data_IF_471071380429
#
_entry.id   IF_471071380429
#
_cell.length_a   1.000
_cell.length_b   1.000
_cell.length_c   1.000
_cell.angle_alpha   90.00
_cell.angle_beta   90.00
_cell.angle_gamma   90.00
#
_symmetry.space_group_name_H-M   'P 1'
#
loop_
_entity.id
_entity.type
_entity.pdbx_description
1 polymer ?
#
# COMPACT_ATOMS: atom_id res chain seq x y z
N UNK A 1 3.03 3.39 -19.58
CA UNK A 1 3.49 4.82 -18.92
C UNK A 1 2.21 4.95 -17.96
N UNK A 2 2.00 5.38 -16.63
CA UNK A 2 1.39 5.83 -16.14
C UNK A 2 1.12 7.10 -16.30
N UNK A 3 0.28 7.99 -16.31
CA UNK A 3 -0.10 9.12 -15.98
C UNK A 3 -1.33 9.86 -15.17
N UNK A 4 -1.50 10.97 -14.97
CA UNK A 4 -2.07 11.44 -14.27
C UNK A 4 -2.98 12.56 -15.11
N UNK A 5 -4.42 11.71 -14.69
CA UNK A 5 -5.35 12.44 -15.96
C UNK A 5 -6.24 13.50 -15.47
N UNK A 6 -6.01 13.19 -13.67
CA UNK A 6 -7.26 14.11 -13.18
C UNK A 6 -6.33 14.32 -11.90
N UNK A 7 -6.81 15.86 -11.15
CA UNK A 7 -6.45 16.10 -9.43
C UNK A 7 -7.47 17.04 -8.81
N UNK A 8 -8.24 16.18 -8.42
CA UNK A 8 -8.57 17.41 -7.13
C UNK A 8 -8.10 17.28 -5.80
N UNK A 9 -8.09 19.17 -5.25
CA UNK A 9 -7.54 19.59 -4.70
C UNK A 9 -8.99 20.14 -3.15
N UNK A 10 -8.41 18.87 -2.03
CA UNK A 10 -9.32 19.73 -0.98
C UNK A 10 -8.26 19.69 0.20
N UNK A 11 -9.19 20.54 1.09
CA UNK A 11 -8.22 21.63 2.36
C UNK A 11 -7.16 20.28 3.25
N UNK A 12 -8.23 18.95 3.38
CA UNK A 12 -7.42 17.83 4.29
C UNK A 12 -6.50 16.86 3.55
N UNK A 13 -6.78 16.67 2.23
CA UNK A 13 -6.26 15.87 0.97
C UNK A 13 -6.03 16.18 -0.37
N UNK A 14 -5.32 15.41 -1.38
CA UNK A 14 -5.42 15.59 -2.45
C UNK A 14 -6.18 14.33 -3.22
N UNK A 15 -6.69 14.11 -4.44
CA UNK A 15 -7.07 12.67 -4.69
C UNK A 15 -6.32 13.11 -6.36
N UNK A 16 -6.03 12.15 -7.06
CA UNK A 16 -5.64 11.85 -8.27
C UNK A 16 -6.10 10.75 -9.21
N UNK A 17 -6.38 10.83 -10.14
CA UNK A 17 -6.84 9.83 -11.13
C UNK A 17 -5.64 9.24 -11.54
N UNK A 18 -5.17 8.23 -11.72
CA UNK A 18 -3.63 8.05 -12.59
C UNK A 18 -4.51 6.92 -13.22
N UNK A 19 -4.16 7.07 -15.00
CA UNK A 19 -4.28 5.88 -15.79
C UNK A 19 -2.98 5.44 -15.62
N UNK A 20 -3.21 3.31 -16.01
CA UNK A 20 -1.98 3.19 -15.42
C UNK A 20 -2.44 1.71 -16.61
N UNK A 21 -2.14 2.09 -18.17
CA UNK A 21 -2.60 1.36 -18.95
C UNK A 21 -3.79 1.07 -19.64
N UNK A 22 -4.70 1.77 -19.51
CA UNK A 22 -5.98 2.11 -19.50
C UNK A 22 -6.98 1.77 -18.44
N UNK A 23 -6.04 1.57 -17.35
CA UNK A 23 -6.74 1.15 -15.83
C UNK A 23 -7.02 2.44 -15.53
N UNK A 24 -8.41 2.91 -14.97
CA UNK A 24 -7.89 4.48 -13.91
C UNK A 24 -7.97 3.93 -12.44
N UNK A 25 -7.14 4.36 -11.54
CA UNK A 25 -6.71 4.20 -10.29
C UNK A 25 -6.94 5.88 -9.70
N UNK A 26 -8.00 5.58 -8.35
CA UNK A 26 -7.98 6.60 -7.61
C UNK A 26 -6.98 6.92 -6.50
N UNK A 27 -5.84 7.40 -6.43
CA UNK A 27 -4.70 7.72 -5.77
C UNK A 27 -5.36 8.81 -4.39
N UNK A 28 -5.40 8.23 -2.97
CA UNK A 28 -5.64 8.98 -2.35
C UNK A 28 -4.58 10.21 -1.22
N UNK A 29 -3.72 11.01 -1.32
CA UNK A 29 -2.78 11.73 -0.46
C UNK A 29 -3.03 12.73 0.41
N UNK A 30 -2.74 12.02 1.65
CA UNK A 30 -2.95 12.83 2.73
C UNK A 30 -2.38 12.17 4.26
N UNK A 31 -2.14 13.45 5.03
CA UNK A 31 -1.67 13.06 6.31
C UNK A 31 -2.33 13.08 7.42
N UNK A 32 -3.72 13.14 7.13
CA UNK A 32 -4.65 13.77 8.29
C UNK A 32 -5.38 12.12 8.36
N UNK A 33 -5.59 12.05 9.54
CA UNK A 33 -6.43 9.99 10.11
C UNK A 33 -7.65 10.47 9.81
N UNK A 34 -8.96 11.60 9.96
CA UNK A 34 -10.16 11.61 9.82
C UNK A 34 -10.25 10.66 7.81
N UNK A 35 -9.32 11.42 6.80
CA UNK A 35 -9.22 11.05 5.86
C UNK A 35 -8.98 9.51 5.56
N UNK A 36 -7.87 9.07 6.49
CA UNK A 36 -7.51 7.64 6.15
C UNK A 36 -8.64 7.25 6.57
N UNK A 37 -9.51 7.35 7.70
CA UNK A 37 -10.96 6.23 8.68
C UNK A 37 -11.64 6.30 7.33
N UNK A 38 -12.25 7.53 6.69
CA UNK A 38 -12.84 7.70 5.86
C UNK A 38 -12.73 6.92 4.55
N UNK A 39 -11.38 6.91 3.94
CA UNK A 39 -11.27 5.99 2.92
C UNK A 39 -10.96 4.59 3.18
N UNK A 40 -10.30 4.20 4.06
CA UNK A 40 -10.46 2.58 4.94
C UNK A 40 -11.98 2.47 4.67
N UNK A 41 -12.92 2.53 5.34
CA UNK A 41 -14.56 2.67 5.41
C UNK A 41 -15.21 2.10 3.72
N UNK A 42 -14.38 3.27 3.18
CA UNK A 42 -15.27 3.22 1.93
C UNK A 42 -14.64 2.19 0.98
N UNK A 43 -13.37 1.67 1.08
CA UNK A 43 -12.71 0.76 0.57
C UNK A 43 -13.54 -0.57 0.76
N UNK A 44 -13.16 -0.85 2.03
CA UNK A 44 -13.54 -1.70 2.97
C UNK A 44 -15.38 -2.23 2.54
N UNK A 45 -16.17 -1.60 2.24
CA UNK A 45 -17.42 -1.28 1.72
C UNK A 45 -17.61 -2.11 0.86
N UNK A 46 -16.37 -1.11 -0.43
CA UNK A 46 -16.73 -1.66 -1.90
C UNK A 46 -16.03 -3.08 -2.24
N UNK A 47 -15.85 -3.52 -1.21
CA UNK A 47 -14.70 -5.14 -1.12
C UNK A 47 -15.87 -5.92 -0.27
N UNK A 48 -16.60 -5.64 0.83
CA UNK A 48 -17.24 -6.08 1.45
C UNK A 48 -17.57 -8.12 0.93
N UNK A 49 -17.42 -8.24 -0.36
CA UNK A 49 -18.19 -9.94 -0.80
C UNK A 49 -16.55 -10.30 -0.38
N UNK A 50 -15.67 -10.33 -0.80
CA UNK A 50 -14.34 -10.95 -0.94
C UNK A 50 -13.84 -10.71 0.51
N UNK A 51 -14.25 -10.07 1.35
CA UNK A 51 -14.26 -9.75 2.71
C UNK A 51 -14.46 -10.94 3.50
N UNK A 52 -16.11 -10.93 3.19
CA UNK A 52 -16.69 -12.04 3.38
C UNK A 52 -16.43 -13.51 3.09
N UNK A 53 -15.43 -13.64 2.28
CA UNK A 53 -14.96 -14.76 1.49
C UNK A 53 -13.65 -14.72 2.55
N UNK A 54 -13.22 -14.11 3.10
CA UNK A 54 -11.17 -14.00 3.23
C UNK A 54 -10.38 -14.48 2.30
N UNK A 55 -10.73 -13.28 0.68
CA UNK A 55 -10.23 -13.23 0.11
C UNK A 55 -9.62 -11.95 -0.67
N UNK A 56 -9.57 -10.60 0.52
CA UNK A 56 -9.34 -9.88 0.44
C UNK A 56 -7.72 -9.09 0.15
N UNK A 57 -7.12 -9.42 -1.13
CA UNK A 57 -5.91 -8.62 -0.96
C UNK A 57 -5.29 -7.23 -1.05
N UNK A 58 -4.44 -6.82 -0.24
CA UNK A 58 -4.22 -5.51 0.24
C UNK A 58 -2.69 -5.54 -0.80
N UNK A 59 -2.34 -4.47 -1.62
CA UNK A 59 -1.16 -3.87 -2.14
C UNK A 59 -0.66 -2.47 -0.93
N UNK A 60 0.60 -3.07 -0.81
CA UNK A 60 0.84 -2.32 0.94
C UNK A 60 2.60 -2.22 -0.26
N UNK A 61 3.10 -0.87 0.34
CA UNK A 61 4.22 0.07 1.13
C UNK A 61 5.06 0.75 1.37
N UNK A 62 5.64 0.96 1.76
CA UNK A 62 6.31 0.92 2.79
C UNK A 62 7.92 2.33 2.52
N UNK A 63 8.01 3.33 2.94
CA UNK A 63 9.30 4.32 2.12
C UNK A 63 9.51 5.09 3.20
N UNK A 64 10.92 5.48 2.80
CA UNK A 64 11.46 5.97 3.98
C UNK A 64 13.07 6.91 2.86
N UNK A 65 12.78 8.24 3.42
CA UNK A 65 14.41 9.08 3.14
C UNK A 65 15.35 8.45 3.57
N UNK A 66 16.44 8.18 2.94
CA UNK A 66 17.48 7.37 3.72
C UNK A 66 18.72 8.35 4.22
N UNK A 67 18.99 7.92 5.25
CA UNK A 67 19.98 8.48 6.27
C UNK A 67 19.69 7.75 7.30
N UNK A 68 20.85 8.10 8.22
CA UNK A 68 21.29 7.36 9.53
C UNK A 68 21.17 5.91 9.47
N UNK A 69 21.04 5.21 10.32
CA UNK A 69 21.43 3.53 9.83
C UNK A 69 20.15 2.91 9.69
N UNK A 70 19.18 3.18 10.47
CA UNK A 70 17.62 2.69 10.15
C UNK A 70 16.46 4.25 10.33
N UNK A 71 16.53 4.74 8.68
CA UNK A 71 15.74 5.55 8.72
C UNK A 71 13.79 5.45 9.09
N UNK A 72 13.21 6.08 9.91
CA UNK A 72 11.68 5.99 10.16
C UNK A 72 10.96 5.76 8.70
N UNK A 73 9.98 5.28 9.20
CA UNK A 73 8.96 5.15 7.88
C UNK A 73 8.46 6.63 7.54
N UNK A 74 8.57 7.17 6.04
CA UNK A 74 7.97 8.81 6.12
C UNK A 74 6.44 8.36 5.57
N UNK A 75 5.82 7.17 4.63
CA UNK A 75 4.77 7.15 3.39
C UNK A 75 4.37 5.43 4.06
N UNK A 76 3.27 5.80 4.31
CA UNK A 76 2.73 4.03 3.75
C UNK A 76 1.38 4.27 2.52
N UNK A 77 1.73 3.45 1.40
CA UNK A 77 0.69 3.17 0.85
C UNK A 77 -0.06 1.57 0.91
N UNK A 78 -1.30 2.13 0.92
CA UNK A 78 -2.27 1.18 0.52
C UNK A 78 -2.79 1.06 -0.53
N UNK A 79 -3.60 0.06 -1.21
CA UNK A 79 -4.31 -0.11 -2.48
C UNK A 79 -5.34 -1.52 -2.56
N UNK A 80 -6.55 -1.08 -3.05
CA UNK A 80 -7.85 -1.97 -2.45
C UNK A 80 -8.21 -1.62 -3.86
N UNK A 81 -7.91 -2.94 -4.26
CA UNK A 81 -8.50 -2.95 -6.18
C UNK A 81 -8.15 -1.05 -6.62
N UNK A 82 -8.85 -0.96 -7.16
CA UNK A 82 -8.76 0.51 -7.74
C UNK A 82 -8.57 2.04 -7.08
N UNK A 83 -8.34 1.51 -5.65
CA UNK A 83 -8.10 2.80 -4.76
C UNK A 83 -6.68 2.62 -4.08
N UNK A 84 -6.21 3.17 -4.20
CA UNK A 84 -4.84 3.91 -3.24
C UNK A 84 -5.11 4.71 -2.27
N UNK A 85 -4.29 4.64 -1.23
CA UNK A 85 -4.07 5.71 -0.36
C UNK A 85 -2.41 6.13 -0.15
N UNK A 86 -2.20 6.88 -0.28
CA UNK A 86 -0.81 7.65 0.20
C UNK A 86 -0.88 8.27 1.71
N UNK A 87 -0.22 7.56 2.94
CA UNK A 87 -0.22 8.11 3.95
C UNK A 87 0.78 8.67 4.35
N UNK A 88 1.06 10.03 4.53
CA UNK A 88 2.33 10.71 4.87
C UNK A 88 1.98 10.69 6.28
N UNK A 89 2.73 9.52 6.60
CA UNK A 89 2.96 9.17 8.37
C UNK A 89 3.79 10.33 8.79
N UNK A 90 5.28 10.74 8.12
CA UNK A 90 6.05 11.83 8.77
C UNK A 90 5.25 13.38 8.59
N UNK A 91 4.17 13.54 8.20
CA UNK A 91 3.13 14.57 9.01
C UNK A 91 2.22 14.47 9.40
N UNK A 92 2.04 13.21 9.71
CA UNK A 92 0.82 12.52 10.86
C UNK A 92 0.80 12.81 11.55
N UNK A 93 -0.12 13.89 12.04
CA UNK A 93 -0.02 13.97 13.77
C UNK A 93 -0.59 12.89 14.78
N UNK A 94 -1.14 11.54 14.02
CA UNK A 94 -1.41 10.47 15.03
C UNK A 94 -1.84 9.29 13.75
N UNK A 95 -2.05 8.36 13.73
CA UNK A 95 -2.39 6.93 12.97
C UNK A 95 -3.74 6.65 13.67
N UNK A 96 -4.84 6.60 13.16
CA UNK A 96 -5.81 6.29 13.32
C UNK A 96 -6.45 4.79 13.89
N UNK A 97 -7.16 4.49 14.41
CA UNK A 97 -7.42 3.53 15.24
C UNK A 97 -7.53 2.29 14.43
N UNK A 98 -8.59 2.85 13.49
CA UNK A 98 -8.89 1.33 12.27
C UNK A 98 -7.99 1.12 11.24
N UNK A 99 -6.86 2.34 11.52
CA UNK A 99 -5.57 1.70 10.19
C UNK A 99 -4.97 0.44 11.15
N UNK A 100 -4.60 0.59 12.07
CA UNK A 100 -4.13 -0.51 13.58
C UNK A 100 -4.48 -1.69 13.43
N UNK A 101 -6.24 -1.17 13.13
CA UNK A 101 -7.09 -2.71 13.34
C UNK A 101 -6.51 -3.50 11.88
N UNK A 102 -6.90 -2.86 10.69
CA UNK A 102 -6.83 -3.03 9.53
C UNK A 102 -5.12 -4.15 9.19
N UNK A 103 -4.05 -3.59 9.69
CA UNK A 103 -2.49 -4.19 9.77
C UNK A 103 -2.39 -4.75 10.32
N UNK A 104 -3.40 -5.51 11.59
CA UNK A 104 -3.43 -6.64 12.80
C UNK A 104 -4.65 -7.67 12.16
N UNK A 105 -4.98 -7.26 10.75
CA UNK A 105 -6.58 -8.72 10.66
C UNK A 105 -5.77 -9.62 9.98
N UNK A 106 -5.70 -10.82 10.48
CA UNK A 106 -5.11 -12.38 10.28
C UNK A 106 -5.48 -12.59 8.78
N UNK A 107 -7.62 -12.19 8.42
CA UNK A 107 -8.24 -12.19 7.24
C UNK A 107 -7.80 -11.32 5.99
N UNK A 108 -6.76 -10.80 6.04
CA UNK A 108 -6.35 -9.88 4.84
C UNK A 108 -5.34 -10.13 4.61
N UNK A 109 -4.72 -10.30 3.81
CA UNK A 109 -3.45 -10.81 2.76
C UNK A 109 -3.04 -9.63 2.02
N UNK A 110 -1.53 -8.76 2.75
CA UNK A 110 -0.78 -7.76 1.91
C UNK A 110 -0.07 -8.17 1.17
N UNK A 111 0.54 -7.74 0.15
CA UNK A 111 1.52 -7.95 -0.76
C UNK A 111 2.31 -7.01 -1.23
N UNK A 112 3.75 -6.61 -1.62
CA UNK A 112 4.26 -5.88 -2.32
C UNK A 112 5.52 -6.56 -2.91
N UNK A 113 6.27 -5.56 -3.32
CA UNK A 113 7.62 -5.87 -3.62
C UNK A 113 8.64 -5.59 -2.99
N UNK A 114 9.66 -6.30 -2.86
CA UNK A 114 11.07 -5.52 -1.56
C UNK A 114 10.54 -5.23 -0.15
N UNK A 115 9.40 -5.84 -0.05
CA UNK A 115 8.87 -5.60 1.13
C UNK A 115 9.14 -6.11 2.90
N UNK A 116 10.55 -6.71 2.47
CA UNK A 116 11.39 -7.35 3.61
C UNK A 116 11.47 -6.62 4.99
N UNK A 117 11.28 -5.34 4.67
CA UNK A 117 11.44 -4.25 5.62
C UNK A 117 10.21 -3.33 6.02
N UNK A 118 9.05 -3.81 5.57
CA UNK A 118 8.10 -2.89 5.49
C UNK A 118 7.29 -3.24 6.98
N UNK A 119 7.38 -4.36 7.58
CA UNK A 119 6.74 -4.45 8.53
C UNK A 119 7.91 -3.88 10.01
N UNK A 120 8.61 -4.33 9.43
CA UNK A 120 9.99 -3.70 10.98
C UNK A 120 9.90 -2.47 10.67
N UNK A 121 9.77 -1.39 9.61
CA UNK A 121 9.76 0.05 9.56
C UNK A 121 8.14 0.54 10.31
N UNK A 122 7.57 -0.50 10.23
CA UNK A 122 5.96 0.23 10.90
C UNK A 122 5.87 -0.25 11.99
N UNK A 123 6.49 -1.02 12.94
CA UNK A 123 6.79 -1.14 13.87
C UNK A 123 7.64 -0.92 15.15
N UNK A 124 8.30 0.35 14.61
CA UNK A 124 8.99 0.94 15.12
C UNK A 124 8.81 1.40 16.35
N UNK A 125 9.47 2.20 17.43
CA UNK A 125 8.75 3.27 18.54
C UNK A 125 7.84 4.51 18.35
N UNK A 126 7.70 4.56 17.31
CA UNK A 126 7.52 5.96 17.44
C UNK A 126 5.97 5.85 16.58
N UNK A 127 6.20 5.13 15.75
CA UNK A 127 4.76 4.06 14.87
C UNK A 127 4.09 3.29 15.63
N UNK A 128 4.76 2.30 16.13
CA UNK A 128 3.59 1.33 16.88
C UNK A 128 2.61 0.51 15.73
N UNK A 129 2.86 0.34 14.59
CA UNK A 129 2.17 -0.16 13.88
C UNK A 129 2.00 -1.31 13.38
N UNK A 130 1.73 -2.74 14.07
CA UNK A 130 1.83 -4.00 13.92
C UNK A 130 1.19 -4.60 13.07
N UNK A 131 1.93 -5.29 11.99
CA UNK A 131 1.09 -6.23 10.76
C UNK A 131 1.31 -7.61 11.69
N UNK A 132 -0.08 -8.12 11.47
CA UNK A 132 -0.54 -9.42 11.87
C UNK A 132 0.57 -10.48 11.00
N UNK A 133 1.34 -9.97 9.62
CA UNK A 133 2.21 -11.10 9.19
C UNK A 133 2.79 -10.17 8.23
N UNK A 134 4.14 -10.20 7.76
CA UNK A 134 4.91 -9.88 6.92
C UNK A 134 4.13 -9.79 5.05
N UNK A 135 4.13 -8.68 4.59
CA UNK A 135 3.56 -8.45 3.20
C UNK A 135 3.99 -9.69 2.38
N UNK A 136 2.98 -11.14 1.49
CA UNK A 136 3.99 -11.32 0.36
C UNK A 136 4.86 -10.84 -0.66
N UNK A 137 5.75 -11.03 -0.73
CA UNK A 137 6.64 -10.13 -1.79
C UNK A 137 6.21 -10.89 -3.09
N UNK A 138 5.73 -9.91 -3.87
CA UNK A 138 4.89 -10.89 -5.27
C UNK A 138 6.07 -11.22 -6.48
N UNK A 139 7.57 -11.05 -6.36
CA UNK A 139 8.33 -11.58 -6.91
C UNK A 139 8.52 -13.18 -6.65
N UNK A 140 8.06 -14.07 -5.86
CA UNK A 140 8.14 -14.91 -5.50
C UNK A 140 7.08 -15.56 -5.88
N UNK A 141 6.25 -15.19 -6.57
CA UNK A 141 4.92 -16.02 -7.00
C UNK A 141 4.33 -15.52 -8.51
N UNK A 142 5.32 -14.16 -8.99
CA UNK A 142 5.12 -13.94 -10.79
C UNK A 142 5.53 -15.10 -11.16
N UNK A 143 4.86 -15.75 -12.40
CA UNK A 143 4.93 -16.77 -13.61
C UNK A 143 4.95 -16.37 -14.62
N UNK A 144 5.62 -16.57 -15.44
CA UNK A 144 5.63 -15.92 -17.00
C UNK A 144 4.25 -16.63 -17.51
N UNK A 145 3.89 -15.38 -18.37
CA UNK A 145 2.43 -16.08 -19.30
C UNK A 145 2.95 -16.80 -20.54
N UNK A 146 4.34 -16.93 -20.98
CA UNK A 146 4.29 -17.75 -22.11
C UNK A 146 5.21 -19.25 -21.32
N UNK A 147 4.58 -20.10 -21.71
CA UNK A 147 5.26 -21.65 -20.93
C UNK A 147 6.68 -21.49 -21.02
N UNK A 148 6.82 -21.27 -22.39
CA UNK A 148 8.39 -20.99 -22.85
C UNK A 148 9.78 -19.84 -22.22
N UNK A 149 8.98 -18.69 -21.43
CA UNK A 149 9.97 -17.94 -20.66
C UNK A 149 10.07 -17.94 -19.54
N UNK A 150 11.32 -18.32 -19.37
CA UNK A 150 11.85 -18.82 -18.28
C UNK A 150 12.18 -17.25 -16.92
N UNK A 151 11.58 -16.50 -17.71
CA UNK A 151 11.82 -15.32 -16.87
C UNK A 151 11.09 -15.18 -15.22
N UNK A 152 12.22 -15.08 -14.55
CA UNK A 152 11.99 -14.83 -13.08
C UNK A 152 12.10 -13.70 -12.31
N UNK A 153 10.82 -13.31 -11.33
CA UNK A 153 11.05 -11.98 -11.03
C UNK A 153 12.04 -12.41 -9.29
N UNK A 154 12.01 -13.66 -9.01
CA UNK A 154 12.57 -13.67 -7.78
C UNK A 154 13.70 -12.86 -7.02
N UNK A 155 14.87 -13.06 -8.57
CA UNK A 155 15.75 -12.27 -8.34
C UNK A 155 16.21 -11.00 -9.33
N UNK A 156 14.92 -10.31 -9.74
CA UNK A 156 14.73 -9.10 -10.46
C UNK A 156 15.01 -7.98 -9.77
N UNK A 157 15.86 -6.76 -10.12
CA UNK A 157 16.19 -5.33 -9.70
C UNK A 157 14.94 -4.82 -9.81
N UNK A 158 15.04 -3.27 -8.78
CA UNK A 158 14.25 -2.61 -8.82
C UNK A 158 13.74 -2.09 -10.21
N UNK A 159 15.19 -1.76 -11.18
CA UNK A 159 15.02 -0.93 -12.22
C UNK A 159 14.61 -1.92 -13.18
N UNK A 160 14.33 -3.15 -13.23
CA UNK A 160 14.11 -4.99 -14.05
C UNK A 160 12.26 -4.63 -14.05
N UNK A 161 11.72 -4.32 -12.78
CA UNK A 161 10.36 -4.27 -12.34
C UNK A 161 9.65 -2.87 -12.58
N UNK A 162 10.40 -2.02 -12.65
CA UNK A 162 9.82 -0.49 -12.72
C UNK A 162 9.73 0.15 -13.78
#
# INVERSE_FOLDING_TARGET
MPSIVDRDRFYNHRDYTVNLHGNEIIVTVTSVASVVRKWLNAALFFRRSYIQQNRLIVGLGVQWTPGGRDPPADTLQLCIGRRCLIFQLAHATYVPRILRNFLRNRNYTFVGFWNHSDRRKLKSPELQLEMYRDPLDLRLYAVAEDEDDDENLAGASVDEIV
#
